data_IF_011073406831
#
_entry.id   IF_011073406831
#
_cell.length_a   1.000
_cell.length_b   1.000
_cell.length_c   1.000
_cell.angle_alpha   90.00
_cell.angle_beta   90.00
_cell.angle_gamma   90.00
#
_symmetry.space_group_name_H-M   'P 1'
#
loop_
_entity.id
_entity.type
_entity.pdbx_description
1 polymer ?
#
# COMPACT_ATOMS: atom_id res chain seq x y z
N UNK A 1 49.26 -6.53 15.61
CA UNK A 1 48.24 -6.72 14.85
C UNK A 1 47.38 -5.38 14.69
N UNK A 2 47.22 -5.34 13.32
CA UNK A 2 46.49 -4.22 12.65
C UNK A 2 44.89 -4.58 13.14
N UNK A 3 44.22 -3.64 13.83
CA UNK A 3 43.04 -3.87 13.93
C UNK A 3 42.13 -3.47 13.14
N UNK A 4 41.36 -4.48 12.06
CA UNK A 4 40.38 -4.15 10.73
C UNK A 4 39.28 -3.18 11.29
N UNK A 5 39.07 -2.32 11.38
CA UNK A 5 37.71 -1.41 11.20
C UNK A 5 36.87 -2.08 10.42
N UNK A 6 36.32 -3.16 10.96
CA UNK A 6 34.62 -3.22 10.69
C UNK A 6 33.88 -2.20 10.57
N UNK A 7 34.00 -1.82 9.14
CA UNK A 7 32.68 -0.87 9.20
C UNK A 7 31.85 -0.89 9.65
N UNK A 8 30.95 -0.65 10.66
CA UNK A 8 29.18 -0.96 10.97
C UNK A 8 28.55 -1.45 9.93
N UNK A 9 27.83 -2.94 9.27
CA UNK A 9 27.17 -2.81 8.23
C UNK A 9 26.06 -2.09 8.89
N UNK A 10 25.20 -0.86 7.89
CA UNK A 10 24.08 -0.03 8.59
C UNK A 10 23.06 -0.95 8.95
N UNK A 11 22.99 -1.01 10.27
CA UNK A 11 22.07 -1.39 10.78
C UNK A 11 20.64 -1.46 10.06
N UNK A 12 19.96 -2.21 9.79
CA UNK A 12 18.09 -1.70 8.99
C UNK A 12 17.76 -1.21 9.87
N UNK A 13 17.43 0.40 10.17
CA UNK A 13 16.63 0.84 11.40
C UNK A 13 15.88 1.19 10.21
N UNK A 14 14.05 1.33 10.88
CA UNK A 14 12.72 1.91 10.33
C UNK A 14 12.66 3.54 11.01
N UNK A 15 12.26 4.47 9.89
CA UNK A 15 12.17 5.37 10.72
C UNK A 15 10.83 5.36 10.79
N UNK A 16 10.21 6.06 11.77
CA UNK A 16 9.17 6.49 12.77
C UNK A 16 7.75 6.47 11.93
N UNK A 17 7.65 7.12 10.55
CA UNK A 17 7.25 7.54 9.49
C UNK A 17 6.67 6.35 8.68
N UNK A 18 7.54 5.77 8.56
CA UNK A 18 7.04 3.83 7.54
C UNK A 18 6.46 3.17 8.39
N UNK A 19 7.23 3.53 9.85
CA UNK A 19 6.19 2.60 10.86
C UNK A 19 5.13 2.58 10.97
N UNK A 20 4.56 3.71 11.31
CA UNK A 20 3.49 4.14 11.34
C UNK A 20 2.47 3.72 9.89
N UNK A 21 2.96 4.27 8.92
CA UNK A 21 1.95 3.97 7.38
C UNK A 21 2.03 2.43 7.23
N UNK A 22 3.10 1.68 7.80
CA UNK A 22 3.03 0.24 7.30
C UNK A 22 2.04 -0.31 8.53
N UNK A 23 1.96 0.33 9.76
CA UNK A 23 1.18 -0.36 10.63
C UNK A 23 -0.75 0.06 10.50
N UNK A 24 -0.21 1.51 9.74
CA UNK A 24 -1.98 2.12 8.98
C UNK A 24 -2.53 0.83 8.06
N UNK A 25 -1.27 0.65 6.96
CA UNK A 25 -1.68 -0.59 5.70
C UNK A 25 -2.32 -1.94 6.42
N UNK A 26 -1.20 -2.74 7.44
CA UNK A 26 -1.62 -3.34 7.79
C UNK A 26 -3.19 -3.68 8.61
N UNK A 27 -3.80 -2.51 9.35
CA UNK A 27 -5.05 -2.09 9.66
C UNK A 27 -5.83 -2.33 8.34
N UNK A 28 -5.69 -1.15 7.96
CA UNK A 28 -6.81 -0.89 7.27
C UNK A 28 -7.08 -1.24 6.06
N UNK A 29 -5.74 -2.23 5.20
CA UNK A 29 -6.66 -3.04 3.71
C UNK A 29 -6.84 -4.07 4.47
N UNK A 30 -7.01 -5.12 5.83
CA UNK A 30 -7.68 -6.04 6.13
C UNK A 30 -9.20 -5.71 6.00
N UNK A 31 -9.57 -4.37 7.15
CA UNK A 31 -10.41 -3.93 7.34
C UNK A 31 -11.12 -3.82 6.35
N UNK A 32 -10.67 -2.91 5.02
CA UNK A 32 -11.04 -2.58 3.72
C UNK A 32 -11.41 -3.89 3.08
N UNK A 33 -10.57 -5.00 3.09
CA UNK A 33 -11.09 -6.11 2.76
C UNK A 33 -12.55 -7.06 2.85
N UNK A 34 -12.55 -7.04 4.39
CA UNK A 34 -13.63 -7.73 5.34
C UNK A 34 -14.81 -6.80 4.58
N UNK A 35 -14.71 -5.41 4.89
CA UNK A 35 -16.14 -4.77 4.28
C UNK A 35 -16.46 -4.68 2.76
N UNK A 36 -15.13 -5.06 1.62
CA UNK A 36 -16.27 -5.07 0.64
C UNK A 36 -16.36 -6.96 0.73
N UNK A 37 -15.98 -7.81 1.01
CA UNK A 37 -16.81 -9.30 0.64
C UNK A 37 -17.76 -9.59 1.86
N UNK A 38 -17.60 -9.01 3.19
CA UNK A 38 -19.23 -9.14 3.93
C UNK A 38 -20.33 -8.30 4.04
N UNK A 39 -19.92 -6.93 3.07
CA UNK A 39 -21.60 -6.63 2.67
C UNK A 39 -21.32 -6.02 1.45
N UNK A 40 -21.08 -6.55 0.21
CA UNK A 40 -21.04 -5.81 -1.16
C UNK A 40 -22.64 -5.05 -1.40
N UNK A 41 -23.26 -5.46 -1.38
CA UNK A 41 -24.94 -4.66 -1.64
C UNK A 41 -24.93 -3.19 -1.05
N UNK A 42 -24.23 -3.40 0.51
CA UNK A 42 -24.13 -1.62 0.67
C UNK A 42 -23.73 -0.75 0.22
N UNK A 43 -22.34 -1.31 -0.35
CA UNK A 43 -21.44 -0.34 -1.07
C UNK A 43 -22.16 0.05 -2.72
N UNK A 44 -22.34 -1.38 -2.99
CA UNK A 44 -23.02 -1.00 -4.31
C UNK A 44 -23.93 -0.21 -4.57
N UNK A 45 -24.72 -0.01 -3.11
CA UNK A 45 -26.18 1.10 -3.33
C UNK A 45 -25.08 2.29 -3.20
N UNK A 46 -24.39 2.59 -2.81
CA UNK A 46 -23.63 3.93 -2.93
C UNK A 46 -23.03 4.43 -4.40
N UNK A 47 -22.48 3.22 -4.52
CA UNK A 47 -21.82 3.45 -6.01
C UNK A 47 -22.21 2.65 -6.93
N UNK A 48 -23.78 3.16 -7.56
CA UNK A 48 -24.02 1.95 -8.52
C UNK A 48 -23.80 1.54 -9.73
N UNK A 49 -22.68 2.56 -10.33
CA UNK A 49 -21.64 2.13 -11.54
C UNK A 49 -20.64 0.54 -10.74
N UNK A 50 -20.65 0.37 -10.34
CA UNK A 50 -19.75 -0.79 -9.38
C UNK A 50 -20.38 -1.67 -9.42
N UNK A 51 -19.63 -3.30 -10.39
CA UNK A 51 -20.04 -4.25 -10.13
C UNK A 51 -19.63 -4.92 -9.26
N UNK A 52 -20.33 -5.33 -8.76
CA UNK A 52 -20.45 -6.74 -7.55
C UNK A 52 -18.59 -7.74 -7.56
N UNK A 53 -18.26 -8.10 -9.25
CA UNK A 53 -16.95 -8.09 -9.49
C UNK A 53 -15.88 -7.70 -9.71
N UNK A 54 -16.38 -5.95 -9.72
CA UNK A 54 -15.29 -5.37 -9.00
C UNK A 54 -14.71 -5.17 -8.19
N UNK A 55 -15.99 -5.27 -7.57
CA UNK A 55 -15.81 -4.96 -5.41
C UNK A 55 -15.00 -6.03 -5.13
N UNK A 56 -15.00 -6.67 -5.45
CA UNK A 56 -14.68 -8.30 -4.76
C UNK A 56 -13.15 -8.44 -5.66
N UNK A 57 -12.33 -7.91 -6.87
CA UNK A 57 -12.00 -7.51 -7.44
C UNK A 57 -10.51 -6.74 -6.37
N UNK A 58 -11.60 -5.71 -5.62
CA UNK A 58 -11.12 -4.34 -4.86
C UNK A 58 -10.75 -4.99 -3.33
N UNK A 59 -11.25 -6.19 -3.07
CA UNK A 59 -11.81 -6.85 -2.17
C UNK A 59 -10.05 -7.40 -2.28
N UNK A 60 -9.54 -8.57 -3.34
CA UNK A 60 -8.75 -9.02 -3.65
C UNK A 60 -7.38 -8.12 -3.23
N UNK A 61 -7.18 -7.00 -3.92
CA UNK A 61 -6.23 -6.06 -4.10
C UNK A 61 -6.05 -5.18 -2.57
N UNK A 62 -7.58 -5.44 -2.08
CA UNK A 62 -6.96 -4.59 -0.30
C UNK A 62 -6.15 -5.97 0.22
N UNK A 63 -6.26 -7.13 0.06
CA UNK A 63 -5.72 -8.24 0.65
C UNK A 63 -3.96 -8.51 0.24
N UNK A 64 -3.68 -7.95 -1.05
CA UNK A 64 -2.51 -8.10 -1.82
C UNK A 64 -1.66 -6.80 -1.12
N UNK A 65 -2.58 -5.89 -0.61
CA UNK A 65 -1.91 -4.81 -0.35
C UNK A 65 -1.27 -4.80 1.55
N UNK A 66 -1.94 -5.93 1.44
CA UNK A 66 -1.68 -6.30 2.92
C UNK A 66 -0.19 -7.35 2.72
N UNK A 67 -0.07 -7.96 1.67
CA UNK A 67 0.96 -8.57 1.69
C UNK A 67 2.32 -7.64 1.36
N UNK A 68 2.02 -6.70 0.14
CA UNK A 68 3.07 -5.97 0.16
C UNK A 68 3.64 -4.70 0.81
N UNK A 69 2.37 -4.79 1.93
CA UNK A 69 3.31 -4.07 3.12
C UNK A 69 4.04 -4.86 4.13
N UNK A 70 3.59 -6.46 4.56
CA UNK A 70 4.71 -7.57 4.51
C UNK A 70 5.85 -7.35 3.83
N UNK A 71 5.98 -7.08 2.82
CA UNK A 71 7.00 -7.07 1.70
C UNK A 71 8.26 -5.40 2.10
N UNK A 72 7.19 -4.54 2.50
CA UNK A 72 7.90 -3.34 2.64
C UNK A 72 8.67 -3.53 4.22
N UNK A 73 7.86 -4.25 5.03
CA UNK A 73 8.13 -4.48 6.36
C UNK A 73 9.29 -5.34 6.78
N UNK A 74 9.51 -6.00 5.69
CA UNK A 74 10.55 -7.27 5.63
C UNK A 74 12.01 -6.52 4.23
N UNK A 75 11.66 -5.54 3.98
CA UNK A 75 12.78 -5.20 3.65
C UNK A 75 12.74 -5.40 1.69
N UNK A 76 12.08 -5.34 1.29
CA UNK A 76 11.50 -5.88 0.28
C UNK A 76 10.89 -4.87 -1.17
N UNK A 77 12.02 -4.62 -2.34
CA UNK A 77 11.83 -4.20 -3.24
C UNK A 77 10.43 -3.94 -3.78
N UNK A 78 9.83 -5.47 -3.58
CA UNK A 78 8.38 -5.67 -4.67
C UNK A 78 7.51 -5.27 -3.98
N UNK A 79 7.30 -5.10 -2.38
CA UNK A 79 6.17 -3.75 -1.86
C UNK A 79 6.07 -3.18 -2.32
N UNK A 80 7.41 -2.44 -2.63
CA UNK A 80 6.77 -0.60 -3.12
C UNK A 80 6.10 -0.85 -4.42
N UNK A 81 6.78 -1.76 -5.41
CA UNK A 81 6.30 -2.03 -6.15
C UNK A 81 4.98 -2.29 -6.88
N UNK A 82 4.40 -3.22 -5.61
CA UNK A 82 3.27 -3.78 -5.53
C UNK A 82 2.21 -2.27 -4.98
N UNK A 83 2.95 -1.82 -4.31
CA UNK A 83 1.94 -0.14 -3.46
C UNK A 83 1.53 0.39 -4.68
N UNK A 84 2.15 0.94 -5.43
CA UNK A 84 2.47 1.80 -7.04
C UNK A 84 1.64 1.20 -7.58
N UNK A 85 2.21 0.09 -8.08
CA UNK A 85 0.71 -0.97 -9.31
C UNK A 85 -0.82 -0.74 -8.43
N UNK A 86 -0.54 -1.33 -7.41
CA UNK A 86 -2.39 -1.35 -6.50
C UNK A 86 -2.83 0.37 -6.26
N UNK A 87 -2.16 1.35 -6.33
CA UNK A 87 -2.36 2.77 -6.10
C UNK A 87 -2.58 3.29 -7.42
N UNK A 88 -2.26 2.80 -8.79
CA UNK A 88 -2.34 3.52 -9.70
C UNK A 88 -3.71 2.69 -9.82
N UNK A 89 -3.99 1.74 -10.06
CA UNK A 89 -5.26 0.09 -10.70
C UNK A 89 -6.52 1.09 -9.69
N UNK A 90 -6.18 1.48 -8.46
CA UNK A 90 -7.47 2.53 -7.48
C UNK A 90 -7.75 3.50 -8.16
N UNK A 91 -6.49 4.46 -8.17
CA UNK A 91 -7.10 5.21 -9.25
C UNK A 91 -8.04 5.26 -10.66
N UNK A 92 -7.67 4.21 -11.35
CA UNK A 92 -8.17 3.81 -12.55
C UNK A 92 -9.69 3.69 -12.04
N UNK A 93 -9.78 2.83 -11.45
CA UNK A 93 -10.78 2.55 -10.78
C UNK A 93 -12.10 3.42 -9.89
N UNK A 94 -11.09 4.09 -9.63
CA UNK A 94 -12.13 5.47 -8.79
C UNK A 94 -13.04 6.62 -9.91
N UNK A 95 -12.04 6.61 -10.99
CA UNK A 95 -12.24 7.48 -11.87
C UNK A 95 -13.18 6.85 -12.90
N UNK A 96 -13.15 5.85 -12.87
CA UNK A 96 -13.71 4.81 -14.08
C UNK A 96 -15.27 4.80 -13.08
N UNK A 97 -15.76 4.77 -12.11
CA UNK A 97 -16.84 4.68 -11.09
C UNK A 97 -17.38 5.83 -10.99
N UNK A 98 -16.61 7.19 -11.27
CA UNK A 98 -17.30 8.26 -11.35
C UNK A 98 -16.90 9.13 -9.55
N UNK A 99 -16.02 8.51 -9.14
CA UNK A 99 -15.57 9.39 -7.64
C UNK A 99 -15.19 10.74 -8.14
N UNK A 100 -14.82 11.52 -9.55
CA UNK A 100 -13.55 12.66 -9.68
C UNK A 100 -12.54 12.69 -9.29
N UNK A 101 -11.86 13.68 -10.00
CA UNK A 101 -10.24 13.92 -10.12
C UNK A 101 -9.89 13.71 -8.95
N UNK A 102 -10.37 14.44 -7.71
CA UNK A 102 -9.89 15.12 -6.32
C UNK A 102 -9.84 14.10 -5.93
N UNK A 103 -10.98 13.10 -5.78
CA UNK A 103 -11.38 11.83 -4.82
C UNK A 103 -10.31 10.87 -5.14
N UNK A 104 -10.61 10.94 -6.41
CA UNK A 104 -9.29 9.79 -6.98
C UNK A 104 -7.49 10.34 -6.44
N UNK A 105 -7.26 11.24 -6.82
CA UNK A 105 -6.22 11.73 -6.25
C UNK A 105 -5.86 11.68 -4.64
N UNK A 106 -6.54 11.40 -3.69
CA UNK A 106 -6.27 11.27 -2.38
C UNK A 106 -6.01 9.73 -1.75
N UNK A 107 -6.06 8.85 -2.74
CA UNK A 107 -5.67 7.29 -2.82
C UNK A 107 -4.20 7.66 -3.45
N UNK A 108 -3.93 8.52 -3.95
CA UNK A 108 -2.17 8.49 -4.51
C UNK A 108 -1.10 9.35 -3.27
N UNK A 109 -1.67 9.69 -1.63
CA UNK A 109 -1.33 9.83 -0.94
C UNK A 109 0.00 8.86 -0.58
N UNK A 110 -0.78 8.05 -0.27
CA UNK A 110 0.00 6.69 0.31
C UNK A 110 1.52 6.25 -0.56
N UNK A 111 1.41 6.92 -1.93
CA UNK A 111 2.59 6.51 -2.91
C UNK A 111 3.71 7.47 -2.16
N UNK A 112 3.15 8.89 -2.27
CA UNK A 112 4.19 9.76 -1.68
C UNK A 112 4.46 9.55 -0.22
N UNK A 113 3.83 8.38 0.28
CA UNK A 113 4.39 8.44 1.91
C UNK A 113 5.43 7.79 1.54
N UNK A 114 5.35 6.18 0.62
CA UNK A 114 5.76 5.21 0.33
C UNK A 114 7.15 5.86 0.10
N UNK A 115 7.31 6.39 -1.14
CA UNK A 115 8.41 7.41 -1.97
C UNK A 115 9.43 7.91 -1.05
N UNK A 116 8.99 9.02 -0.37
CA UNK A 116 9.55 10.13 0.98
C UNK A 116 10.44 9.32 1.91
N UNK A 117 9.66 8.10 2.36
CA UNK A 117 10.02 7.73 3.51
C UNK A 117 10.48 6.27 3.38
N UNK A 118 10.97 5.56 1.67
CA UNK A 118 12.03 4.53 1.05
C UNK A 118 12.80 5.38 0.41
N UNK A 119 12.78 6.29 -0.50
CA UNK A 119 13.75 6.83 -1.03
C UNK A 119 14.99 6.83 -0.37
N UNK A 120 15.48 7.36 1.20
CA UNK A 120 16.75 7.59 1.24
C UNK A 120 17.23 6.38 1.84
N UNK A 121 16.95 5.41 2.06
CA UNK A 121 17.13 3.71 2.37
C UNK A 121 16.91 2.64 1.27
N UNK A 122 17.06 3.34 0.19
CA UNK A 122 16.49 2.24 -1.09
C UNK A 122 17.37 1.20 -1.22
N UNK A 123 18.58 1.56 -0.64
CA UNK A 123 19.76 0.11 -0.59
C UNK A 123 19.77 -0.74 0.38
N UNK A 124 18.74 -0.20 1.47
CA UNK A 124 18.55 -1.07 2.47
C UNK A 124 17.57 -2.07 1.83
N UNK A 125 16.72 -1.92 0.61
CA UNK A 125 15.94 -2.80 0.49
C UNK A 125 16.36 -4.01 -0.64
N UNK A 126 15.94 -5.07 -0.19
CA UNK A 126 16.63 -6.00 -1.38
C UNK A 126 15.33 -6.08 -2.69
#
# INVERSE_FOLDING_TARGET
MVAVDVEPTESKKRGFWLTAFLVLMLVANPFTAFTYFSNPEAIIKVYPSLSEGLLYFMGILAVLNVVFAIAIWTWKKVGIYGIYGSMALAFLINLYIGIGIVGSLTGLIGVVIIYFTTKNRWQLFT
#
